data_IF_308626898181
#
_entry.id   IF_308626898181
#
_cell.length_a   1.000
_cell.length_b   1.000
_cell.length_c   1.000
_cell.angle_alpha   90.00
_cell.angle_beta   90.00
_cell.angle_gamma   90.00
#
_symmetry.space_group_name_H-M   'P 1'
#
loop_
_entity.id
_entity.type
_entity.pdbx_description
1 polymer ?
#
# COMPACT_ATOMS: atom_id res chain seq x y z
N UNK A 1 11.41 10.15 -13.86
CA UNK A 1 10.70 8.47 -14.02
C UNK A 1 10.25 8.33 -12.62
N UNK A 2 9.19 7.83 -12.20
CA UNK A 2 8.78 8.15 -10.72
C UNK A 2 8.27 6.25 -10.98
N UNK A 3 8.68 5.50 -10.15
CA UNK A 3 7.46 4.42 -9.69
C UNK A 3 6.68 3.66 -8.65
N UNK A 4 5.81 3.33 -8.60
CA UNK A 4 4.47 3.24 -7.43
C UNK A 4 4.43 1.66 -7.70
N UNK A 5 5.15 0.87 -6.21
CA UNK A 5 5.06 -0.44 -5.99
C UNK A 5 4.15 -0.84 -4.45
N UNK A 6 3.80 -1.79 -4.39
CA UNK A 6 3.17 -1.63 -2.98
C UNK A 6 3.17 -3.37 -2.58
N UNK A 7 2.87 -3.83 -1.38
CA UNK A 7 3.11 -4.70 -0.66
C UNK A 7 1.71 -5.03 -0.19
N UNK A 8 0.92 -6.18 -0.52
CA UNK A 8 -0.56 -6.87 -0.11
C UNK A 8 -0.16 -7.99 0.89
N UNK A 9 -0.92 -7.83 1.88
CA UNK A 9 -0.90 -8.79 2.57
C UNK A 9 -2.40 -9.62 2.70
N UNK A 10 -2.32 -11.20 2.05
CA UNK A 10 -3.96 -11.53 2.11
C UNK A 10 -4.50 -12.21 3.69
N UNK A 11 -5.22 -11.94 4.24
CA UNK A 11 -5.18 -12.08 5.58
C UNK A 11 -5.43 -13.90 5.52
N UNK A 12 -6.32 -14.26 5.03
CA UNK A 12 -7.21 -15.75 4.79
C UNK A 12 -6.04 -16.96 4.09
N UNK A 13 -4.74 -16.30 3.23
CA UNK A 13 -3.64 -17.41 3.12
C UNK A 13 -2.87 -17.47 3.98
N UNK A 14 -2.19 -15.84 4.54
CA UNK A 14 -1.28 -15.34 5.23
C UNK A 14 -0.48 -15.06 4.58
N UNK A 15 -0.52 -14.78 3.14
CA UNK A 15 0.01 -14.24 1.90
C UNK A 15 0.42 -13.17 1.55
N UNK A 16 1.77 -12.57 1.01
CA UNK A 16 2.23 -11.19 0.76
C UNK A 16 2.33 -11.30 -0.78
N UNK A 17 2.12 -10.54 -1.54
CA UNK A 17 2.05 -10.27 -2.81
C UNK A 17 2.60 -8.71 -3.09
N UNK A 18 3.75 -8.86 -4.00
CA UNK A 18 4.28 -7.35 -4.32
C UNK A 18 3.76 -7.13 -5.55
N UNK A 19 3.53 -6.11 -5.67
CA UNK A 19 3.35 -5.55 -7.50
C UNK A 19 4.11 -4.07 -7.58
N UNK A 20 4.24 -3.67 -8.73
CA UNK A 20 4.78 -2.76 -9.49
C UNK A 20 3.72 -1.97 -10.49
N UNK A 21 3.24 -0.91 -10.03
CA UNK A 21 2.36 -0.05 -10.91
C UNK A 21 2.73 0.05 -12.01
N UNK A 22 4.26 0.59 -12.23
CA UNK A 22 4.34 0.87 -13.09
C UNK A 22 5.39 2.32 -13.07
N UNK A 23 5.60 2.93 -14.06
CA UNK A 23 6.66 3.96 -14.28
C UNK A 23 6.09 4.82 -15.09
N UNK A 24 5.97 6.97 -14.23
CA UNK A 24 5.19 7.45 -14.33
C UNK A 24 6.56 8.95 -14.62
N UNK A 25 6.40 9.62 -15.53
CA UNK A 25 7.10 10.83 -16.10
C UNK A 25 6.92 12.16 -15.12
N UNK A 26 5.78 12.35 -14.58
CA UNK A 26 5.59 13.34 -13.62
C UNK A 26 5.42 12.54 -12.17
N UNK A 27 5.74 13.49 -11.34
CA UNK A 27 5.35 13.07 -9.66
C UNK A 27 4.15 13.19 -9.61
N UNK A 28 3.37 14.17 -10.25
CA UNK A 28 1.79 14.83 -10.26
C UNK A 28 1.11 13.26 -10.67
N UNK A 29 1.44 12.53 -11.66
CA UNK A 29 0.73 11.51 -11.82
C UNK A 29 1.54 10.61 -10.76
N UNK A 30 2.22 10.25 -10.73
CA UNK A 30 2.85 8.92 -9.75
C UNK A 30 2.35 9.33 -8.46
N UNK A 31 1.84 10.10 -8.18
CA UNK A 31 1.23 10.60 -6.91
C UNK A 31 -0.32 10.15 -6.80
N UNK A 32 -0.94 10.74 -8.42
CA UNK A 32 -2.37 10.46 -8.18
C UNK A 32 -2.36 8.65 -8.12
N UNK A 33 -1.50 7.88 -8.83
CA UNK A 33 -1.58 6.41 -8.72
C UNK A 33 -1.13 6.11 -7.39
N UNK A 34 -0.36 6.39 -6.84
CA UNK A 34 0.55 6.19 -5.43
C UNK A 34 -1.48 6.39 -4.30
N UNK A 35 -1.94 7.19 -4.26
CA UNK A 35 -3.13 7.45 -4.15
C UNK A 35 -4.06 6.53 -4.12
N UNK A 36 -4.55 6.29 -5.51
CA UNK A 36 -5.41 5.01 -5.68
C UNK A 36 -5.10 3.81 -5.20
N UNK A 37 -3.80 3.51 -5.52
CA UNK A 37 -3.14 2.23 -4.52
C UNK A 37 -3.85 2.34 -3.17
N UNK A 38 -3.68 3.37 -2.41
CA UNK A 38 -4.13 3.23 -1.45
C UNK A 38 -5.84 3.34 -0.80
N UNK A 39 -6.02 4.25 -1.79
CA UNK A 39 -8.00 4.52 -1.89
C UNK A 39 -8.51 2.81 -2.70
N UNK A 40 -7.94 2.04 -2.81
CA UNK A 40 -8.60 0.95 -3.78
C UNK A 40 -8.27 -0.62 -2.27
N UNK A 41 -7.50 -0.40 -1.66
CA UNK A 41 -6.96 -1.55 -0.53
C UNK A 41 -7.23 -0.96 0.78
N UNK A 42 -7.19 0.22 1.32
CA UNK A 42 -7.48 0.77 2.52
C UNK A 42 -9.15 0.50 3.01
N UNK A 43 -9.11 -0.67 3.83
CA UNK A 43 -10.38 -0.80 4.40
C UNK A 43 -11.39 -2.17 3.96
N UNK A 44 -9.96 -2.94 2.73
CA UNK A 44 -10.25 -4.22 2.06
C UNK A 44 -10.71 -5.03 3.23
N UNK A 45 -12.06 -5.91 2.20
CA UNK A 45 -11.98 -7.32 3.54
C UNK A 45 -11.16 -8.56 3.08
N UNK A 46 -10.21 -7.89 1.92
CA UNK A 46 -9.42 -9.34 1.88
C UNK A 46 -7.57 -9.14 2.11
N UNK A 47 -7.90 -8.01 2.05
CA UNK A 47 -6.02 -7.79 2.63
C UNK A 47 -6.07 -7.03 4.04
N UNK A 48 -5.24 -7.42 4.72
CA UNK A 48 -5.46 -6.77 6.25
C UNK A 48 -4.08 -5.91 6.42
N UNK A 49 -3.54 -5.33 4.97
CA UNK A 49 -1.87 -4.36 5.19
C UNK A 49 -1.91 -4.27 3.90
N UNK A 50 -1.46 -2.89 3.71
CA UNK A 50 -1.19 -2.69 2.43
C UNK A 50 0.18 -1.78 2.54
N UNK A 51 0.86 -2.10 2.21
CA UNK A 51 2.35 -1.23 2.27
C UNK A 51 2.49 -0.45 1.23
N UNK A 52 2.32 0.80 0.31
CA UNK A 52 2.72 1.30 -0.79
C UNK A 52 3.92 2.67 -0.97
N UNK A 53 4.52 2.81 -1.66
CA UNK A 53 5.66 3.29 -2.47
C UNK A 53 5.83 3.68 -3.02
N UNK A 54 6.62 5.26 -3.08
CA UNK A 54 6.83 6.16 -4.77
C UNK A 54 8.20 6.19 -4.42
N UNK A 55 9.17 5.78 -5.41
CA UNK A 55 10.54 5.84 -5.62
C UNK A 55 10.67 6.23 -7.04
N UNK A 56 11.95 7.44 -6.79
CA UNK A 56 12.14 7.78 -8.22
C UNK A 56 13.57 7.17 -9.13
N UNK A 57 14.23 7.54 -9.68
CA UNK A 57 14.51 6.67 -10.93
C UNK A 57 15.99 6.15 -10.13
N UNK A 58 16.60 6.99 -9.18
CA UNK A 58 17.67 6.39 -8.71
C UNK A 58 17.08 5.29 -7.70
N UNK A 59 15.62 5.24 -7.07
CA UNK A 59 15.37 4.48 -5.83
C UNK A 59 15.63 4.43 -4.49
N UNK A 60 15.18 6.18 -4.83
CA UNK A 60 14.87 6.74 -3.27
C UNK A 60 13.88 6.96 -3.02
N UNK A 61 13.28 6.64 -1.75
CA UNK A 61 12.01 6.92 -1.63
C UNK A 61 11.56 8.21 -1.70
N UNK A 62 10.32 8.81 -2.44
CA UNK A 62 9.66 9.71 -2.07
C UNK A 62 8.81 9.98 -0.90
N UNK A 63 7.75 8.96 -0.95
CA UNK A 63 6.74 8.74 -0.37
C UNK A 63 6.46 7.51 -0.20
N UNK A 64 5.95 7.20 0.74
CA UNK A 64 5.61 5.85 1.12
C UNK A 64 4.73 5.91 2.50
N UNK A 65 3.89 4.52 2.70
CA UNK A 65 2.80 4.48 3.74
C UNK A 65 2.52 3.04 3.89
N UNK A 66 1.94 2.89 5.18
CA UNK A 66 1.62 1.47 5.58
C UNK A 66 -0.02 2.06 6.40
N UNK A 67 -0.80 0.73 5.93
CA UNK A 67 -2.00 0.54 6.50
C UNK A 67 -2.07 -1.01 6.88
N UNK A 68 -2.65 -0.78 8.19
CA UNK A 68 -3.15 -1.63 8.67
C UNK A 68 -4.73 -2.52 9.09
N UNK A 69 -5.10 -3.13 8.89
CA UNK A 69 -6.40 -2.83 9.47
C UNK A 69 -6.43 -3.41 10.53
N UNK A 70 -8.02 -2.90 11.27
CA UNK A 70 -7.83 -2.97 12.71
C UNK A 70 -8.26 -4.28 13.12
N UNK A 71 -7.40 -4.68 14.23
CA UNK A 71 -8.04 -5.79 14.72
C UNK A 71 -9.35 -6.21 15.00
N UNK A 72 -9.82 -7.23 15.00
CA UNK A 72 -11.34 -6.97 15.01
C UNK A 72 -11.56 -7.71 16.73
N UNK A 73 -10.42 -7.76 17.28
CA UNK A 73 -10.21 -8.90 18.65
C UNK A 73 -10.52 -7.35 19.21
N UNK A 74 -11.93 -7.73 20.24
CA UNK A 74 -12.20 -6.79 21.07
C UNK A 74 -11.49 -6.49 22.40
N UNK A 75 -11.00 -6.05 22.79
CA UNK A 75 -10.53 -6.31 23.38
C UNK A 75 -10.14 -5.54 23.97
N UNK A 76 -10.37 -5.51 23.87
CA UNK A 76 -10.50 -5.30 23.65
C UNK A 76 -10.39 -4.71 25.26
N UNK A 77 -10.44 -5.23 24.90
CA UNK A 77 -10.66 -4.72 25.59
C UNK A 77 -11.16 -4.60 26.31
N UNK A 78 -11.14 -4.68 26.24
CA UNK A 78 -11.33 -3.86 27.05
C UNK A 78 -11.03 -3.98 27.14
N UNK A 79 -10.68 -3.69 27.28
CA UNK A 79 -11.06 -3.40 27.45
C UNK A 79 -10.97 -3.48 28.28
#
# INVERSE_FOLDING_TARGET
>A
MYFVSWYLHNKENDGWAYKIEGKYASLDSAKKAYYGVLANYVGSTVYDSVAVMLTDSLGNRVMSDFWMAPSPEPNEEGE
#
